data_IF_771398694221
#
_entry.id   IF_771398694221
#
_cell.length_a   1.000
_cell.length_b   1.000
_cell.length_c   1.000
_cell.angle_alpha   90.00
_cell.angle_beta   90.00
_cell.angle_gamma   90.00
#
_symmetry.space_group_name_H-M   'P 1'
#
loop_
_entity.id
_entity.type
_entity.pdbx_description
1 polymer ?
#
# COMPACT_ATOMS: atom_id res chain seq x y z
N UNK A 1 9.35 -14.00 2.75
CA UNK A 1 8.13 -13.38 2.02
C UNK A 1 7.78 -12.15 2.29
N UNK A 2 6.44 -11.97 1.02
CA UNK A 2 6.33 -10.25 1.32
C UNK A 2 6.39 -9.68 2.74
N UNK A 3 5.58 -10.50 3.76
CA UNK A 3 5.44 -9.66 4.87
C UNK A 3 6.49 -9.70 5.21
N UNK A 4 8.06 -10.31 5.52
CA UNK A 4 8.87 -9.80 5.31
C UNK A 4 9.67 -8.64 4.86
N UNK A 5 9.69 -8.96 3.83
CA UNK A 5 10.15 -7.55 2.70
C UNK A 5 8.99 -6.32 3.44
N UNK A 6 7.63 -6.51 4.20
CA UNK A 6 7.24 -5.32 4.57
C UNK A 6 7.48 -4.69 5.63
N UNK A 7 7.98 -5.45 6.73
CA UNK A 7 8.64 -5.85 8.10
C UNK A 7 10.11 -4.68 7.38
N UNK A 8 11.19 -5.04 7.29
CA UNK A 8 11.83 -4.55 6.86
C UNK A 8 12.05 -3.34 6.40
N UNK A 9 11.20 -2.67 5.43
CA UNK A 9 10.98 -1.79 4.80
C UNK A 9 10.39 -0.62 6.26
N UNK A 10 9.51 -1.13 7.19
CA UNK A 10 8.84 -0.74 8.43
C UNK A 10 10.42 0.05 9.07
N UNK A 11 11.57 -1.16 9.49
CA UNK A 11 12.55 -1.55 10.06
C UNK A 11 13.24 -0.16 9.64
N UNK A 12 14.19 -0.31 8.24
CA UNK A 12 14.95 0.70 7.68
C UNK A 12 14.42 2.22 7.99
N UNK A 13 13.04 2.07 7.59
CA UNK A 13 12.34 3.71 8.19
C UNK A 13 12.56 4.23 9.50
N UNK A 14 12.01 3.26 10.30
CA UNK A 14 12.31 3.48 11.80
C UNK A 14 13.66 3.73 12.36
N UNK A 15 14.81 3.27 11.74
CA UNK A 15 16.05 3.21 12.13
C UNK A 15 16.89 4.69 11.13
N UNK A 16 16.30 5.23 10.41
CA UNK A 16 16.72 6.27 9.63
C UNK A 16 16.09 7.11 9.55
N UNK A 17 14.99 7.70 10.24
CA UNK A 17 14.20 8.65 10.55
C UNK A 17 14.69 9.96 10.43
N UNK A 18 15.56 9.92 11.10
CA UNK A 18 16.37 10.96 11.42
C UNK A 18 17.08 11.88 10.10
N UNK A 19 17.90 10.64 9.17
CA UNK A 19 17.53 11.29 7.69
C UNK A 19 17.20 11.11 6.84
N UNK A 20 15.92 11.06 7.18
CA UNK A 20 14.71 10.80 6.26
C UNK A 20 13.61 12.95 6.46
N UNK A 21 13.61 12.78 7.40
CA UNK A 21 13.30 14.36 7.85
C UNK A 21 14.47 14.89 7.66
N UNK A 22 15.54 15.02 7.60
CA UNK A 22 16.65 16.15 6.90
C UNK A 22 16.35 16.51 5.40
N UNK A 23 16.37 15.21 4.88
CA UNK A 23 16.03 14.90 3.17
C UNK A 23 15.12 15.33 2.98
N UNK A 24 13.99 15.59 3.59
CA UNK A 24 12.53 15.60 2.90
C UNK A 24 11.60 16.86 3.31
N UNK A 25 12.53 17.36 4.78
CA UNK A 25 11.92 18.58 5.20
C UNK A 25 10.43 18.54 5.35
N UNK A 26 9.96 19.40 5.06
CA UNK A 26 8.40 19.41 5.04
C UNK A 26 7.13 18.45 4.52
N UNK A 27 8.06 17.48 3.77
CA UNK A 27 7.18 16.68 3.08
C UNK A 27 7.40 15.12 3.58
N UNK A 28 7.99 15.28 5.11
CA UNK A 28 8.82 14.18 5.86
C UNK A 28 7.42 12.97 6.12
N UNK A 29 6.02 14.14 6.58
CA UNK A 29 5.19 13.49 7.23
C UNK A 29 4.17 12.73 6.38
N UNK A 30 4.42 13.51 4.98
CA UNK A 30 3.33 12.96 3.57
C UNK A 30 4.37 11.54 3.40
N UNK A 31 5.46 11.64 3.13
CA UNK A 31 6.01 10.17 2.89
C UNK A 31 5.79 9.14 3.91
N UNK A 32 5.93 9.29 4.90
CA UNK A 32 5.76 8.57 6.20
C UNK A 32 4.38 7.31 5.99
N UNK A 33 3.34 8.94 6.08
CA UNK A 33 1.98 8.40 5.32
C UNK A 33 1.65 7.58 4.70
N UNK A 34 2.67 8.24 3.27
CA UNK A 34 2.43 7.47 2.03
C UNK A 34 2.87 5.58 2.56
N UNK A 35 4.01 5.73 3.08
CA UNK A 35 4.62 4.34 3.45
C UNK A 35 4.14 3.66 4.03
N UNK A 36 3.31 4.18 5.35
CA UNK A 36 2.58 3.17 5.80
C UNK A 36 1.22 2.72 6.10
N UNK A 37 0.64 3.22 5.12
CA UNK A 37 -0.55 3.18 4.36
C UNK A 37 -0.47 2.33 3.48
N UNK A 38 0.49 2.36 2.34
CA UNK A 38 0.51 1.45 1.35
C UNK A 38 0.95 0.20 1.81
N UNK A 39 1.45 -0.02 2.91
CA UNK A 39 2.05 -1.44 3.35
C UNK A 39 1.15 -1.67 4.41
N UNK A 40 0.03 -1.34 5.17
CA UNK A 40 -1.27 -1.38 5.72
C UNK A 40 -2.17 -2.48 4.22
N UNK A 41 -2.12 -1.76 3.45
CA UNK A 41 -3.05 -1.88 2.21
C UNK A 41 -2.26 -3.21 2.06
N UNK A 42 -1.29 -3.25 1.47
CA UNK A 42 -0.72 -4.56 1.47
C UNK A 42 -0.73 -6.29 2.73
N UNK A 43 -0.72 -5.60 3.54
CA UNK A 43 -1.09 -6.09 4.71
C UNK A 43 -2.05 -7.20 4.74
N UNK A 44 -3.18 -6.15 4.84
CA UNK A 44 -4.68 -6.42 4.82
C UNK A 44 -4.97 -7.14 3.08
N UNK A 45 -4.24 -6.72 1.95
CA UNK A 45 -5.13 -7.35 0.86
C UNK A 45 -4.34 -8.76 1.24
N UNK A 46 -2.73 -9.14 1.41
CA UNK A 46 -2.48 -10.75 1.45
C UNK A 46 -3.29 -11.46 2.37
N UNK A 47 -3.81 -11.30 3.18
CA UNK A 47 -4.83 -11.62 4.45
C UNK A 47 -5.86 -11.67 3.53
N UNK A 48 -6.57 -11.00 3.13
CA UNK A 48 -7.91 -11.30 2.58
C UNK A 48 -7.87 -12.59 1.32
N UNK A 49 -6.52 -12.96 0.20
CA UNK A 49 -5.94 -13.75 -0.73
C UNK A 49 -5.81 -14.87 0.15
N UNK A 50 -5.73 -15.38 1.88
CA UNK A 50 -5.28 -15.96 2.35
C UNK A 50 -6.37 -16.17 2.59
N UNK A 51 -7.52 -15.87 3.34
CA UNK A 51 -9.39 -15.90 3.79
C UNK A 51 -9.92 -16.61 2.35
N UNK A 52 -9.30 -16.26 1.32
CA UNK A 52 -10.29 -16.76 0.19
C UNK A 52 -9.17 -18.27 -0.28
N UNK A 53 -8.64 -17.97 -0.55
CA UNK A 53 -7.79 -19.19 -0.94
C UNK A 53 -7.63 -20.63 -0.29
N UNK A 54 -8.15 -20.13 1.08
CA UNK A 54 -8.17 -21.25 1.90
C UNK A 54 -9.67 -21.90 2.33
N UNK A 55 -10.68 -21.23 1.71
CA UNK A 55 -12.13 -21.23 2.29
C UNK A 55 -13.33 -20.91 1.33
N UNK A 56 -12.78 -21.12 -0.68
CA UNK A 56 -13.62 -20.58 -1.39
C UNK A 56 -15.18 -20.95 -1.39
N UNK A 57 -15.58 -21.96 -1.01
CA UNK A 57 -16.72 -22.25 -0.20
C UNK A 57 -17.27 -22.08 1.39
N UNK A 58 -16.99 -20.30 1.55
CA UNK A 58 -17.33 -20.00 2.62
C UNK A 58 -18.60 -19.95 3.37
N UNK A 59 -19.68 -20.29 4.78
CA UNK A 59 -20.39 -20.52 5.16
C UNK A 59 -20.55 -18.61 5.35
N UNK A 60 -21.46 -18.26 5.90
CA UNK A 60 -22.59 -17.05 6.15
C UNK A 60 -21.42 -16.00 7.39
N UNK A 61 -21.15 -16.95 7.97
CA UNK A 61 -20.25 -16.28 9.34
C UNK A 61 -18.67 -15.96 8.65
N UNK A 62 -18.07 -16.70 7.84
CA UNK A 62 -17.17 -16.48 6.89
C UNK A 62 -17.03 -15.36 5.61
N UNK A 63 -18.12 -15.14 5.22
CA UNK A 63 -18.94 -14.33 4.24
C UNK A 63 -18.71 -13.05 5.03
N UNK A 64 -19.36 -13.03 5.96
CA UNK A 64 -19.35 -12.02 6.36
C UNK A 64 -17.76 -11.02 7.05
N UNK A 65 -17.33 -11.76 7.42
CA UNK A 65 -15.42 -11.88 7.76
C UNK A 65 -14.84 -11.08 6.09
N UNK A 66 -15.09 -11.55 5.29
CA UNK A 66 -14.60 -11.69 4.20
C UNK A 66 -15.32 -9.78 3.75
N UNK A 67 -16.18 -9.23 3.82
CA UNK A 67 -16.72 -8.17 3.95
C UNK A 67 -16.39 -7.32 4.16
N UNK A 68 -16.17 -7.69 5.73
CA UNK A 68 -15.52 -6.23 6.69
C UNK A 68 -14.04 -6.68 6.30
N UNK A 69 -13.39 -7.25 5.65
CA UNK A 69 -12.21 -7.34 5.50
C UNK A 69 -11.84 -6.95 4.08
N UNK A 70 -12.95 -6.59 3.12
CA UNK A 70 -12.40 -6.03 1.61
C UNK A 70 -13.40 -4.38 1.80
N UNK A 71 -14.23 -4.44 3.18
CA UNK A 71 -14.42 -2.52 3.45
C UNK A 71 -13.40 -1.72 4.39
N UNK A 72 -12.45 -2.56 5.02
CA UNK A 72 -11.50 -2.21 5.53
C UNK A 72 -10.16 -1.83 4.50
N UNK A 73 -10.30 -2.70 3.68
CA UNK A 73 -9.60 -1.88 2.54
C UNK A 73 -9.69 -1.38 1.73
N UNK A 74 -11.68 -0.75 1.05
CA UNK A 74 -11.67 0.28 0.36
C UNK A 74 -11.81 1.37 1.66
N UNK A 75 -11.83 1.31 2.85
CA UNK A 75 -11.19 2.10 3.28
C UNK A 75 -9.95 3.02 3.50
N UNK A 76 -8.96 2.24 3.60
CA UNK A 76 -7.51 1.72 3.09
C UNK A 76 -7.12 2.64 2.05
N UNK A 77 -7.74 2.61 1.10
CA UNK A 77 -7.80 3.37 -0.25
C UNK A 77 -8.31 4.83 -0.08
N UNK A 78 -9.47 4.77 0.35
CA UNK A 78 -10.25 6.00 0.39
C UNK A 78 -9.00 6.97 1.25
N UNK A 79 -8.99 6.80 1.99
CA UNK A 79 -7.05 7.79 2.58
C UNK A 79 -5.92 7.76 2.32
N UNK A 80 -5.74 6.55 1.84
CA UNK A 80 -4.77 6.91 0.85
C UNK A 80 -5.04 7.79 -0.10
N UNK A 81 -6.12 7.96 -1.17
CA UNK A 81 -6.22 8.71 -1.92
C UNK A 81 -6.00 10.72 -1.33
N UNK A 82 -6.14 10.45 -0.36
CA UNK A 82 -6.51 12.17 0.86
C UNK A 82 -4.86 12.52 0.97
N UNK A 83 -4.06 11.40 1.01
CA UNK A 83 -2.65 11.48 1.14
C UNK A 83 -2.18 12.60 -0.19
N UNK A 84 -2.25 14.14 -0.22
CA UNK A 84 -1.48 15.00 -0.88
C UNK A 84 -0.75 16.04 -0.31
N UNK A 85 0.57 16.48 -0.81
CA UNK A 85 1.16 16.93 -0.09
C UNK A 85 1.74 18.25 -1.72
N UNK A 86 1.98 19.29 -0.93
CA UNK A 86 1.88 20.51 -2.09
C UNK A 86 3.84 20.45 -1.87
N UNK A 87 4.73 21.06 -3.36
CA UNK A 87 5.81 20.84 -3.16
C UNK A 87 6.19 22.24 -4.16
N UNK A 88 6.12 23.35 -3.40
CA UNK A 88 5.98 24.09 -4.55
C UNK A 88 4.66 24.67 -5.14
N UNK A 89 4.88 24.39 -6.60
CA UNK A 89 3.54 25.00 -7.43
C UNK A 89 2.95 23.23 -7.97
N UNK A 90 3.91 22.20 -7.50
CA UNK A 90 3.44 20.81 -7.62
C UNK A 90 2.34 20.09 -6.91
N UNK A 91 1.36 19.76 -6.69
CA UNK A 91 0.76 18.88 -6.11
C UNK A 91 1.04 17.01 -6.14
N UNK A 92 1.53 16.53 -5.39
CA UNK A 92 2.24 15.11 -5.07
C UNK A 92 1.46 14.47 -5.04
N UNK A 93 0.99 13.43 -5.79
CA UNK A 93 -0.04 11.89 -5.15
C UNK A 93 0.41 11.63 -4.50
N UNK A 94 -0.32 10.63 -3.41
CA UNK A 94 -0.03 9.61 -2.62
C UNK A 94 0.89 8.34 -3.60
N UNK A 95 0.83 7.93 -4.59
CA UNK A 95 2.19 7.12 -5.00
C UNK A 95 3.46 8.10 -5.57
N UNK A 96 3.31 9.37 -5.76
CA UNK A 96 4.68 10.01 -6.08
C UNK A 96 5.38 9.88 -4.60
N UNK A 97 4.66 10.26 -3.57
CA UNK A 97 4.82 10.32 -2.20
C UNK A 97 5.55 8.95 -1.56
N UNK A 98 5.09 7.75 -1.93
CA UNK A 98 5.87 6.84 -2.23
C UNK A 98 7.07 6.30 -2.81
N UNK A 99 7.33 6.49 -3.94
CA UNK A 99 7.93 6.11 -5.45
C UNK A 99 9.17 7.25 -4.43
N UNK A 100 9.27 8.59 -4.07
CA UNK A 100 10.26 9.62 -3.50
C UNK A 100 10.44 8.63 -2.29
N UNK A 101 9.62 8.28 -0.90
CA UNK A 101 10.04 7.11 -0.20
C UNK A 101 10.83 6.07 -0.21
N UNK A 102 11.06 5.36 -1.17
CA UNK A 102 11.27 4.01 -1.63
C UNK A 102 13.01 4.40 -2.14
N UNK A 103 12.74 5.64 -3.36
CA UNK A 103 13.94 6.10 -3.37
C UNK A 103 15.03 6.30 -2.74
N UNK A 104 14.86 7.09 -1.34
CA UNK A 104 14.95 7.86 -0.23
C UNK A 104 15.70 6.47 0.48
N UNK A 105 14.94 5.51 0.58
CA UNK A 105 15.40 4.83 1.43
C UNK A 105 16.58 3.34 1.02
N UNK A 106 16.82 3.65 -0.72
CA UNK A 106 17.54 3.09 -1.29
C UNK A 106 18.63 3.76 -1.84
N UNK A 107 18.61 5.25 -1.34
CA UNK A 107 19.92 6.17 -1.96
C UNK A 107 19.59 5.64 -3.00
N UNK A 108 18.40 5.96 -3.75
CA UNK A 108 18.21 6.02 -5.62
C UNK A 108 17.64 7.22 -6.15
N UNK A 109 17.66 8.71 -5.39
CA UNK A 109 17.09 9.48 -5.83
C UNK A 109 17.18 9.46 -7.23
N UNK A 110 16.28 10.20 -8.28
CA UNK A 110 16.61 9.82 -9.15
C UNK A 110 15.82 9.45 -10.12
N UNK A 111 15.88 7.77 -9.57
CA UNK A 111 15.05 6.50 -10.38
C UNK A 111 13.65 6.09 -9.81
N UNK A 112 12.86 7.20 -9.29
CA UNK A 112 11.64 7.16 -8.90
C UNK A 112 9.85 5.95 -10.28
N UNK A 113 10.96 6.88 -10.87
CA UNK A 113 9.87 6.39 -12.10
C UNK A 113 9.92 4.67 -12.37
N UNK A 114 11.03 3.84 -11.59
CA UNK A 114 11.45 2.68 -11.83
C UNK A 114 10.20 1.97 -10.86
N UNK A 115 10.32 2.68 -9.54
CA UNK A 115 9.30 2.49 -8.82
C UNK A 115 7.80 2.45 -9.19
N UNK A 116 7.34 3.50 -9.75
CA UNK A 116 6.08 3.60 -10.41
C UNK A 116 5.83 2.01 -11.48
N UNK A 117 6.91 2.01 -12.47
CA UNK A 117 6.53 0.74 -12.93
C UNK A 117 6.20 -0.30 -12.10
N UNK A 118 7.14 -0.48 -11.24
CA UNK A 118 7.08 -1.71 -10.25
C UNK A 118 5.50 -2.14 -9.47
N UNK A 119 5.23 -1.08 -9.12
CA UNK A 119 4.14 -0.74 -8.15
C UNK A 119 2.54 -0.99 -9.53
N UNK A 120 2.86 -0.04 -10.49
CA UNK A 120 1.63 -0.33 -11.49
C UNK A 120 1.80 -1.84 -11.88
N UNK A 121 2.69 -2.57 -11.87
CA UNK A 121 2.41 -4.42 -11.73
C UNK A 121 2.01 -4.89 -11.39
N UNK A 122 2.48 -4.63 -9.36
CA UNK A 122 1.94 -4.80 -8.45
C UNK A 122 0.20 -4.69 -8.30
N UNK A 123 -0.15 -3.63 -8.75
CA UNK A 123 -1.67 -3.03 -8.54
C UNK A 123 -2.41 -3.72 -9.95
N UNK A 124 -1.82 -4.25 -10.74
CA UNK A 124 -2.60 -4.99 -12.03
C UNK A 124 -3.15 -6.84 -11.20
N UNK A 125 -1.78 -6.92 -11.00
CA UNK A 125 -1.80 -8.48 -9.87
C UNK A 125 -2.73 -8.53 -8.79
N UNK A 126 -3.10 -7.20 -8.16
CA UNK A 126 -3.39 -7.28 -6.52
C UNK A 126 -5.15 -7.37 -7.03
N UNK A 127 -5.52 -6.47 -8.35
CA UNK A 127 -6.96 -6.59 -9.08
C UNK A 127 -7.70 -7.89 -9.51
N UNK A 128 -6.67 -8.38 -10.09
CA UNK A 128 -6.59 -9.89 -11.01
C UNK A 128 -7.55 -10.77 -9.91
N UNK A 129 -6.88 -10.43 -8.53
CA UNK A 129 -7.43 -11.81 -7.10
C UNK A 129 -8.78 -11.10 -6.96
N UNK A 130 -9.04 -9.70 -6.94
CA UNK A 130 -10.50 -9.69 -6.53
C UNK A 130 -11.49 -9.23 -7.79
N UNK A 131 -10.70 -10.19 -8.87
CA UNK A 131 -11.81 -10.32 -10.40
C UNK A 131 -12.02 -11.35 -10.50
N UNK A 132 -11.46 -12.66 -9.84
CA UNK A 132 -11.73 -13.77 -9.98
C UNK A 132 -12.95 -13.98 -9.29
N UNK A 133 -14.38 -14.18 -9.92
CA UNK A 133 -15.74 -14.89 -9.68
C UNK A 133 -15.97 -14.84 -8.86
N UNK A 134 -15.62 -14.26 -7.14
CA UNK A 134 -16.06 -14.95 -5.66
C UNK A 134 -16.55 -13.85 -5.32
N UNK A 135 -16.89 -12.62 -5.81
CA UNK A 135 -17.75 -11.14 -5.55
C UNK A 135 -19.44 -11.29 -6.46
N UNK A 136 -20.13 -12.38 -6.55
CA UNK A 136 -21.19 -12.47 -7.28
C UNK A 136 -21.39 -12.74 -5.79
N UNK A 137 -22.20 -11.91 -4.90
CA UNK A 137 -23.34 -12.10 -4.09
C UNK A 137 -24.36 -12.27 -5.38
N UNK A 138 -24.58 -13.73 -5.80
CA UNK A 138 -25.96 -14.24 -6.31
C UNK A 138 -26.83 -14.11 -5.18
N UNK A 139 -27.65 -13.30 -4.67
CA UNK A 139 -29.12 -13.15 -4.16
C UNK A 139 -29.88 -14.08 -4.74
#
# INVERSE_FOLDING_TARGET
>A
EEADLLRNLEEVWARHEQEFKLASNHLFAFHREALFAWISGRRKTSQLRLMVERQPSAQTLEMVERVLAINDLRILRLKWKTINAQDGNQVLSPEDLLCRAFAMMTKTEGIEQLFREGLGKLEATALSVVRSEDLTISM
#
